data_IF_535829250234
#
_entry.id   IF_535829250234
#
_cell.length_a   1.000
_cell.length_b   1.000
_cell.length_c   1.000
_cell.angle_alpha   90.00
_cell.angle_beta   90.00
_cell.angle_gamma   90.00
#
_symmetry.space_group_name_H-M   'P 1'
#
loop_
_entity.id
_entity.type
_entity.pdbx_description
1 polymer ?
#
# COMPACT_ATOMS: atom_id res chain seq x y z
N UNK A 1 18.44 -18.16 68.67
CA UNK A 1 19.30 -17.73 69.54
C UNK A 1 19.91 -16.21 68.92
N UNK A 2 19.75 -15.21 69.01
CA UNK A 2 20.21 -13.74 68.66
C UNK A 2 20.25 -13.96 67.48
N UNK A 3 19.97 -13.30 66.17
CA UNK A 3 19.77 -11.95 66.17
C UNK A 3 20.87 -10.64 65.84
N UNK A 4 21.12 -10.47 64.24
CA UNK A 4 21.15 -9.67 63.52
C UNK A 4 20.63 -9.48 62.15
N UNK A 5 20.16 -8.68 61.52
CA UNK A 5 20.11 -6.95 61.26
C UNK A 5 21.34 -6.26 61.52
N UNK A 6 21.42 -5.42 60.48
CA UNK A 6 20.35 -4.47 59.45
C UNK A 6 21.09 -3.81 58.82
N UNK A 7 20.60 -3.68 57.63
CA UNK A 7 20.77 -2.31 56.44
C UNK A 7 21.98 -2.27 55.67
N UNK A 8 22.39 -1.24 54.00
CA UNK A 8 21.74 -0.33 53.85
C UNK A 8 21.98 -0.30 52.32
N UNK A 9 20.80 -0.06 51.22
CA UNK A 9 20.72 0.96 50.26
C UNK A 9 21.78 1.94 50.77
N UNK A 10 21.71 3.03 49.63
CA UNK A 10 21.22 3.52 48.21
C UNK A 10 22.37 3.88 47.51
N UNK A 11 22.21 4.07 46.15
CA UNK A 11 22.13 5.38 45.29
C UNK A 11 22.37 5.36 43.65
N UNK A 12 21.73 5.80 43.15
CA UNK A 12 21.49 6.66 42.56
C UNK A 12 22.89 6.69 40.44
N UNK A 13 22.96 6.22 40.07
CA UNK A 13 22.04 6.81 39.00
C UNK A 13 21.99 7.96 38.21
N UNK A 14 22.69 8.18 36.95
CA UNK A 14 22.82 9.45 36.38
C UNK A 14 23.61 9.12 35.28
N UNK A 15 22.65 9.96 34.05
CA UNK A 15 23.39 10.74 32.99
C UNK A 15 24.09 10.20 31.94
N UNK A 16 23.61 9.75 30.49
CA UNK A 16 22.75 10.74 29.33
C UNK A 16 24.33 11.07 28.61
N UNK A 17 24.25 10.18 27.30
CA UNK A 17 24.32 10.42 25.75
C UNK A 17 25.46 11.25 25.64
N UNK A 18 26.41 10.90 24.43
CA UNK A 18 27.04 11.98 23.92
C UNK A 18 27.57 10.65 22.89
N UNK A 19 27.50 10.31 21.66
CA UNK A 19 27.56 11.53 19.94
C UNK A 19 28.79 11.57 19.58
N UNK A 20 29.11 11.28 18.51
CA UNK A 20 29.95 11.45 17.13
C UNK A 20 31.05 10.82 17.57
N UNK A 21 31.74 9.94 16.60
CA UNK A 21 32.26 10.30 15.03
C UNK A 21 32.42 8.97 14.34
N UNK A 22 33.31 8.69 13.73
CA UNK A 22 33.68 9.31 12.24
C UNK A 22 34.08 8.91 11.51
N UNK A 23 35.23 8.26 10.48
CA UNK A 23 34.92 7.91 9.13
C UNK A 23 35.71 7.12 8.64
N UNK A 24 35.57 6.35 7.43
CA UNK A 24 36.40 5.44 6.29
C UNK A 24 35.60 5.27 4.92
N UNK A 25 35.10 5.79 4.05
CA UNK A 25 35.96 5.88 2.71
C UNK A 25 36.04 4.88 1.82
N UNK A 26 36.10 4.26 0.72
CA UNK A 26 35.95 5.31 -0.61
C UNK A 26 35.69 4.16 -1.70
N UNK A 27 35.04 3.70 -2.32
CA UNK A 27 35.06 3.60 -3.89
C UNK A 27 33.95 4.43 -4.92
N UNK A 28 34.53 5.24 -6.02
CA UNK A 28 33.06 5.54 -7.22
C UNK A 28 34.00 5.15 -8.55
N UNK A 29 33.51 4.21 -9.19
CA UNK A 29 34.18 3.67 -10.64
C UNK A 29 33.39 4.60 -11.37
N UNK A 30 34.51 5.71 -12.08
CA UNK A 30 34.15 6.59 -13.17
C UNK A 30 34.42 6.22 -14.50
N UNK A 31 33.81 6.37 -15.49
CA UNK A 31 33.64 5.34 -16.81
C UNK A 31 34.19 6.95 -17.39
N UNK A 32 34.77 6.92 -18.29
CA UNK A 32 35.23 8.04 -19.31
C UNK A 32 34.68 7.05 -20.55
N UNK A 33 34.26 8.14 -21.27
CA UNK A 33 33.93 7.57 -22.75
C UNK A 33 34.79 7.99 -23.68
N UNK A 34 35.63 6.68 -24.41
CA UNK A 34 36.95 7.40 -25.40
C UNK A 34 36.24 8.14 -26.82
N UNK A 35 37.03 8.66 -27.20
CA UNK A 35 36.81 9.42 -28.35
C UNK A 35 37.27 8.90 -29.75
N UNK A 36 36.81 8.09 -30.69
CA UNK A 36 37.47 7.12 -31.73
C UNK A 36 37.50 8.29 -32.80
N UNK A 37 38.63 9.03 -32.82
CA UNK A 37 38.56 9.37 -34.44
C UNK A 37 38.67 8.92 -35.52
N UNK A 38 37.77 8.96 -36.44
CA UNK A 38 38.14 8.65 -37.98
C UNK A 38 37.99 9.30 -38.81
N UNK A 39 39.01 10.10 -39.94
CA UNK A 39 38.95 10.99 -40.52
C UNK A 39 39.36 10.28 -42.39
N UNK A 40 37.88 10.08 -43.25
CA UNK A 40 37.84 10.40 -44.38
C UNK A 40 36.90 11.13 -45.69
N UNK A 41 37.22 11.89 -45.88
CA UNK A 41 36.04 12.75 -46.82
C UNK A 41 36.91 12.16 -48.33
N UNK A 42 35.56 12.09 -49.06
CA UNK A 42 35.65 12.61 -50.27
C UNK A 42 33.89 12.22 -50.95
N UNK A 43 33.47 13.39 -51.94
CA UNK A 43 32.53 13.52 -52.76
C UNK A 43 31.82 12.57 -52.94
N UNK A 44 30.65 12.50 -52.45
CA UNK A 44 29.07 12.01 -52.65
C UNK A 44 28.79 11.62 -54.51
N UNK A 45 27.95 11.05 -54.71
CA UNK A 45 26.60 10.86 -55.15
C UNK A 45 25.50 11.00 -55.14
N UNK A 46 24.26 11.38 -55.72
CA UNK A 46 23.39 11.33 -54.67
C UNK A 46 21.98 10.18 -55.37
N UNK A 47 22.18 8.84 -54.82
CA UNK A 47 21.56 8.20 -55.48
C UNK A 47 20.55 6.83 -54.50
N UNK A 48 19.19 7.18 -54.72
CA UNK A 48 18.10 7.08 -53.52
C UNK A 48 17.67 5.18 -53.85
N UNK A 49 18.23 4.72 -52.41
CA UNK A 49 17.90 3.28 -52.26
C UNK A 49 17.27 2.99 -50.95
N UNK A 50 16.29 2.98 -50.69
CA UNK A 50 15.96 2.56 -49.05
C UNK A 50 16.18 1.22 -48.82
N UNK A 51 16.58 1.10 -47.71
CA UNK A 51 16.71 -0.08 -47.09
C UNK A 51 16.39 0.00 -45.15
N UNK A 52 15.26 -0.45 -45.32
CA UNK A 52 14.29 -0.67 -43.46
C UNK A 52 15.42 -1.81 -43.03
N UNK A 53 16.33 -1.21 -42.05
CA UNK A 53 17.17 -2.17 -40.86
C UNK A 53 15.53 -2.44 -40.23
N UNK A 54 15.46 -4.18 -40.00
CA UNK A 54 14.43 -4.62 -39.37
C UNK A 54 14.75 -4.09 -37.61
N UNK A 55 14.08 -2.83 -37.83
CA UNK A 55 13.97 -2.46 -36.01
C UNK A 55 13.51 -3.77 -34.95
N UNK A 56 14.53 -3.75 -34.01
CA UNK A 56 14.22 -4.51 -32.95
C UNK A 56 12.69 -3.70 -32.15
N UNK A 57 11.66 -5.18 -31.63
CA UNK A 57 10.46 -5.20 -31.52
C UNK A 57 10.07 -4.36 -29.89
N UNK A 58 9.18 -3.02 -30.33
CA UNK A 58 9.18 -2.30 -28.40
C UNK A 58 8.11 -3.21 -27.91
N UNK A 59 7.87 -4.18 -28.31
CA UNK A 59 7.06 -5.11 -27.01
C UNK A 59 7.90 -5.22 -25.92
N UNK A 60 9.14 -5.87 -26.43
CA UNK A 60 10.05 -6.30 -25.47
C UNK A 60 10.11 -5.61 -24.05
N UNK A 61 10.77 -4.19 -24.37
CA UNK A 61 10.67 -3.11 -23.16
C UNK A 61 9.15 -2.69 -22.71
N UNK A 62 8.57 -2.96 -23.44
CA UNK A 62 7.29 -2.42 -22.95
C UNK A 62 6.46 -3.14 -21.73
N UNK A 63 6.75 -4.71 -22.48
CA UNK A 63 6.27 -5.81 -21.33
C UNK A 63 7.49 -5.44 -19.84
N UNK A 64 8.71 -5.64 -20.02
CA UNK A 64 9.64 -5.17 -18.85
C UNK A 64 9.40 -4.43 -17.91
N UNK A 65 9.02 -2.74 -19.08
CA UNK A 65 9.01 -1.64 -17.96
C UNK A 65 7.30 -1.53 -17.34
N UNK A 66 6.80 -2.36 -17.77
CA UNK A 66 5.39 -2.69 -17.24
C UNK A 66 5.28 -4.07 -15.69
N UNK A 67 6.62 -5.02 -16.42
CA UNK A 67 7.18 -5.71 -14.86
C UNK A 67 7.44 -4.98 -13.80
N UNK A 68 8.47 -3.84 -13.98
CA UNK A 68 9.79 -3.11 -13.31
C UNK A 68 8.46 -2.07 -12.29
N UNK A 69 7.65 -1.40 -13.36
CA UNK A 69 6.29 -1.02 -12.34
C UNK A 69 5.28 -1.46 -11.82
N UNK A 70 4.86 -2.48 -11.61
CA UNK A 70 4.47 -3.40 -10.99
C UNK A 70 4.94 -4.29 -9.40
N UNK A 71 6.71 -4.29 -9.98
CA UNK A 71 7.51 -4.78 -8.77
C UNK A 71 7.38 -3.52 -8.04
N UNK A 72 7.77 -2.14 -8.82
CA UNK A 72 7.79 -0.92 -7.73
C UNK A 72 6.48 -0.47 -6.78
N UNK A 73 4.84 -0.76 -7.84
CA UNK A 73 3.78 -0.25 -6.83
C UNK A 73 3.67 -1.81 -5.98
N UNK A 74 4.33 -2.71 -5.92
CA UNK A 74 3.82 -3.62 -5.32
C UNK A 74 5.11 -3.59 -3.69
N UNK A 75 5.81 -2.60 -3.99
CA UNK A 75 6.89 -2.02 -2.77
C UNK A 75 6.69 -0.63 -2.12
N UNK A 76 5.28 0.04 -2.67
CA UNK A 76 4.71 1.06 -2.01
C UNK A 76 3.55 0.59 -0.69
N UNK A 77 4.56 1.34 0.76
CA UNK A 77 3.70 0.68 1.82
C UNK A 77 1.85 0.95 1.65
N UNK A 78 1.12 0.18 2.13
CA UNK A 78 0.01 0.45 2.34
C UNK A 78 -0.14 1.85 3.78
N UNK A 79 -1.31 2.64 2.38
CA UNK A 79 -1.51 4.31 3.39
C UNK A 79 -3.14 3.58 3.62
N UNK A 80 -3.26 4.29 4.51
CA UNK A 80 -4.78 4.48 5.78
C UNK A 80 -5.26 5.89 5.66
N UNK A 81 -6.65 6.06 4.83
CA UNK A 81 -7.13 7.13 5.07
C UNK A 81 -8.04 7.11 6.36
N UNK A 82 -8.68 8.13 6.85
CA UNK A 82 -9.23 8.20 8.27
C UNK A 82 -10.69 8.63 7.37
N UNK A 83 -11.76 8.10 8.51
CA UNK A 83 -12.89 8.39 7.57
C UNK A 83 -14.08 9.59 7.95
N UNK A 84 -13.56 10.80 7.23
CA UNK A 84 -14.20 12.20 7.55
C UNK A 84 -15.20 12.41 6.98
N UNK A 85 -15.81 11.57 6.70
CA UNK A 85 -17.31 11.62 5.91
C UNK A 85 -17.33 10.76 4.56
N UNK A 86 -16.01 10.61 4.19
CA UNK A 86 -16.61 10.34 2.69
C UNK A 86 -16.68 9.05 2.15
N UNK A 87 -17.08 7.72 3.05
CA UNK A 87 -17.71 7.03 2.91
C UNK A 87 -18.53 6.74 4.16
N UNK A 88 -19.65 5.20 4.36
CA UNK A 88 -20.14 5.35 5.27
C UNK A 88 -19.61 5.19 6.75
N UNK A 89 -20.62 5.89 7.58
CA UNK A 89 -20.44 6.24 9.04
C UNK A 89 -19.51 4.94 10.01
N UNK A 90 -20.29 3.88 9.86
CA UNK A 90 -19.36 2.42 10.26
C UNK A 90 -17.98 2.49 9.75
N UNK A 91 -17.20 2.78 8.79
CA UNK A 91 -16.23 2.77 8.80
C UNK A 91 -15.46 3.49 9.31
N UNK A 92 -14.23 3.48 10.34
CA UNK A 92 -12.90 4.21 10.76
C UNK A 92 -12.01 4.73 9.64
N UNK A 93 -11.45 3.66 9.15
CA UNK A 93 -10.58 4.05 7.93
C UNK A 93 -10.53 3.18 6.99
N UNK A 94 -9.80 3.41 6.05
CA UNK A 94 -10.24 2.61 4.39
C UNK A 94 -8.63 2.70 3.82
N UNK A 95 -7.80 1.66 3.06
CA UNK A 95 -7.09 1.66 2.22
C UNK A 95 -7.36 0.61 1.20
N UNK A 96 -6.68 1.00 0.06
CA UNK A 96 -6.31 0.66 -1.07
C UNK A 96 -5.50 -0.40 -1.04
N UNK A 97 -5.98 -1.99 -1.62
CA UNK A 97 -4.47 -3.21 -1.57
C UNK A 97 -5.00 -4.20 -2.35
N UNK A 98 -3.74 -4.46 -3.62
CA UNK A 98 -4.14 -5.42 -4.42
C UNK A 98 -5.26 -4.85 -5.71
N UNK A 99 -6.11 -4.07 -5.79
CA UNK A 99 -6.97 -3.38 -6.54
C UNK A 99 -8.08 -3.90 -5.95
N UNK A 100 -8.44 -3.84 -4.57
CA UNK A 100 -9.65 -3.77 -3.44
C UNK A 100 -9.60 -2.33 -3.00
N UNK A 101 -10.62 -2.19 -2.58
CA UNK A 101 -11.13 -1.28 -1.17
C UNK A 101 -11.09 -2.08 -0.02
N UNK A 102 -10.46 -1.66 1.00
CA UNK A 102 -10.59 -2.45 2.35
C UNK A 102 -10.79 -1.49 3.14
N UNK A 103 -12.26 -1.47 4.02
CA UNK A 103 -12.87 -0.51 4.94
C UNK A 103 -13.09 -1.47 6.39
N UNK A 104 -12.16 -0.57 7.22
CA UNK A 104 -11.83 -0.96 8.45
C UNK A 104 -13.22 -0.17 9.50
N UNK A 105 -13.89 -1.32 9.80
CA UNK A 105 -15.18 -1.13 11.09
C UNK A 105 -14.78 -1.09 12.49
N UNK A 106 -15.33 -0.74 12.93
CA UNK A 106 -15.36 -1.62 14.58
C UNK A 106 -14.52 -3.23 15.21
N UNK A 107 -15.30 -3.90 14.16
CA UNK A 107 -15.26 -5.18 14.46
C UNK A 107 -14.93 -6.05 12.86
N UNK A 108 -14.55 -5.66 12.00
CA UNK A 108 -14.68 -6.20 10.75
C UNK A 108 -13.73 -5.33 9.80
N UNK A 109 -13.01 -6.31 8.58
CA UNK A 109 -12.28 -5.95 7.89
C UNK A 109 -13.22 -6.26 6.68
N UNK A 110 -14.14 -5.14 5.30
CA UNK A 110 -14.53 -5.37 4.32
C UNK A 110 -14.00 -5.48 3.41
N UNK A 111 -13.95 -6.21 2.47
CA UNK A 111 -13.16 -6.60 1.40
C UNK A 111 -13.98 -5.85 0.03
N UNK A 112 -14.21 -4.53 -0.39
CA UNK A 112 -14.93 -4.55 -1.66
C UNK A 112 -14.04 -4.93 -3.10
N UNK A 113 -14.11 -5.67 -3.64
CA UNK A 113 -13.01 -6.56 -5.10
C UNK A 113 -13.99 -6.48 -5.70
N UNK A 114 -12.98 -5.93 -7.07
CA UNK A 114 -14.03 -5.79 -8.61
C UNK A 114 -13.06 -7.08 -9.23
N UNK A 115 -14.28 -8.04 -9.64
CA UNK A 115 -13.99 -8.79 -10.03
C UNK A 115 -14.78 -8.78 -11.79
N UNK A 116 -14.43 -9.84 -12.73
CA UNK A 116 -14.58 -9.48 -14.22
C UNK A 116 -16.48 -10.59 -13.95
N UNK A 117 -17.31 -9.42 -14.83
CA UNK A 117 -18.46 -10.44 -14.89
C UNK A 117 -18.14 -11.02 -15.83
N UNK A 118 -18.03 -12.25 -16.06
CA UNK A 118 -18.20 -13.38 -17.11
C UNK A 118 -19.53 -13.83 -17.78
N UNK A 119 -20.61 -13.23 -17.06
CA UNK A 119 -21.77 -13.45 -17.59
C UNK A 119 -22.66 -12.72 -18.75
N UNK A 120 -21.96 -11.17 -17.94
CA UNK A 120 -22.21 -10.12 -18.86
C UNK A 120 -21.87 -9.95 -20.58
N UNK A 121 -20.65 -10.93 -20.65
CA UNK A 121 -19.80 -11.02 -21.79
C UNK A 121 -20.74 -11.79 -23.06
N UNK A 122 -21.25 -12.90 -22.54
CA UNK A 122 -22.18 -13.91 -23.50
C UNK A 122 -23.61 -12.87 -23.74
N UNK A 123 -23.99 -11.95 -23.08
CA UNK A 123 -25.06 -10.86 -22.99
C UNK A 123 -25.33 -9.50 -24.02
N UNK A 124 -24.00 -9.51 -23.57
CA UNK A 124 -23.14 -8.05 -24.70
C UNK A 124 -22.87 -8.62 -26.19
N UNK A 125 -22.66 -10.13 -26.79
CA UNK A 125 -22.00 -10.01 -27.73
C UNK A 125 -23.28 -10.32 -28.48
N UNK A 126 -24.40 -10.54 -28.04
CA UNK A 126 -25.89 -10.51 -28.80
C UNK A 126 -26.73 -9.69 -29.30
N UNK A 127 -25.96 -8.59 -29.06
CA UNK A 127 -26.17 -7.57 -29.27
C UNK A 127 -25.89 -6.16 -30.26
N UNK A 128 -24.13 -6.82 -30.35
CA UNK A 128 -23.42 -5.71 -31.27
C UNK A 128 -22.22 -6.37 -32.46
N UNK A 129 -23.31 -5.40 -33.35
CA UNK A 129 -22.53 -5.01 -34.81
C UNK A 129 -21.94 -3.94 -35.09
N UNK A 130 -21.38 -3.15 -34.35
CA UNK A 130 -20.38 -2.69 -34.73
C UNK A 130 -19.25 -2.89 -33.48
N UNK A 131 -17.92 -3.06 -34.41
CA UNK A 131 -16.23 -3.92 -34.28
C UNK A 131 -15.98 -1.89 -33.18
N UNK A 132 -16.57 -0.88 -33.65
CA UNK A 132 -15.75 0.03 -32.73
C UNK A 132 -16.28 -0.02 -31.21
N UNK A 133 -17.58 -0.72 -30.92
CA UNK A 133 -17.89 -0.45 -29.79
C UNK A 133 -17.60 -1.84 -28.71
N UNK A 134 -17.23 -2.37 -29.54
CA UNK A 134 -16.22 -3.74 -28.63
C UNK A 134 -14.89 -3.09 -28.03
N UNK A 135 -14.10 -2.07 -28.86
CA UNK A 135 -12.80 -1.13 -28.20
C UNK A 135 -13.26 -0.23 -26.78
N UNK A 136 -14.34 -0.18 -26.70
CA UNK A 136 -15.19 0.78 -25.75
C UNK A 136 -15.77 -0.17 -24.43
N UNK A 137 -15.88 -1.32 -24.65
CA UNK A 137 -16.83 -2.35 -23.70
C UNK A 137 -15.42 -2.78 -23.09
N UNK A 138 -14.70 -2.53 -21.90
CA UNK A 138 -14.25 -2.49 -21.14
C UNK A 138 -15.28 -3.67 -20.61
N UNK A 139 -14.58 -4.90 -19.99
CA UNK A 139 -15.62 -6.08 -19.70
C UNK A 139 -16.31 -5.59 -18.64
N UNK A 140 -17.74 -5.77 -18.21
CA UNK A 140 -18.33 -5.14 -16.61
C UNK A 140 -17.40 -5.63 -15.86
N UNK A 141 -17.48 -5.15 -14.69
CA UNK A 141 -16.83 -5.57 -13.67
C UNK A 141 -18.03 -5.59 -12.39
N UNK A 142 -17.75 -6.50 -11.52
CA UNK A 142 -19.39 -6.82 -10.54
C UNK A 142 -17.87 -6.76 -9.57
N UNK A 143 -18.79 -5.87 -8.43
CA UNK A 143 -18.37 -6.07 -7.17
C UNK A 143 -18.37 -6.98 -6.06
N UNK A 144 -17.29 -7.82 -5.32
CA UNK A 144 -17.70 -9.03 -4.68
C UNK A 144 -17.47 -8.53 -3.40
N UNK A 145 -17.67 -8.88 -2.03
CA UNK A 145 -17.66 -8.17 -1.22
C UNK A 145 -17.11 -9.31 -0.15
N UNK A 146 -15.73 -9.41 0.53
CA UNK A 146 -15.67 -10.13 1.69
C UNK A 146 -15.68 -9.43 2.55
N UNK A 147 -15.73 -10.58 3.78
CA UNK A 147 -15.50 -9.74 5.01
C UNK A 147 -14.76 -10.53 6.45
N UNK A 148 -14.09 -10.21 6.83
CA UNK A 148 -13.35 -10.78 7.99
C UNK A 148 -14.16 -10.15 9.32
N UNK A 149 -14.52 -10.80 10.14
CA UNK A 149 -15.36 -10.57 11.33
C UNK A 149 -14.54 -10.68 12.63
N UNK A 150 -14.31 -10.07 13.86
CA UNK A 150 -13.07 -10.58 14.65
C UNK A 150 -14.11 -11.09 15.47
N UNK A 151 -14.70 -12.17 15.60
CA UNK A 151 -15.93 -13.08 16.09
C UNK A 151 -15.77 -12.57 18.18
N UNK A 152 -16.88 -11.84 18.36
CA UNK A 152 -17.02 -11.89 19.87
C UNK A 152 -16.08 -10.56 20.19
N UNK A 153 -15.24 -10.23 19.47
CA UNK A 153 -14.61 -9.02 19.93
C UNK A 153 -15.62 -7.99 20.80
N UNK A 154 -15.31 -6.99 21.18
CA UNK A 154 -15.40 -5.67 21.50
C UNK A 154 -16.04 -4.87 20.51
N UNK A 155 -17.62 -4.25 20.70
CA UNK A 155 -18.16 -3.78 19.39
C UNK A 155 -17.70 -2.01 19.24
N UNK A 156 -16.91 -1.66 20.26
CA UNK A 156 -16.57 -0.14 20.55
C UNK A 156 -15.15 -0.33 21.24
N UNK A 157 -14.36 -0.82 20.45
CA UNK A 157 -12.63 -0.56 20.59
C UNK A 157 -12.36 0.72 20.78
N UNK A 158 -11.59 0.74 21.16
CA UNK A 158 -10.54 2.14 20.87
C UNK A 158 -9.63 2.85 19.73
N UNK A 159 -9.98 3.22 18.34
CA UNK A 159 -9.16 3.09 17.15
C UNK A 159 -8.56 4.40 17.07
N UNK A 160 -7.22 4.31 16.40
CA UNK A 160 -6.63 5.40 16.30
C UNK A 160 -5.34 4.90 15.18
N UNK A 161 -5.18 5.52 14.12
CA UNK A 161 -4.55 6.14 13.13
C UNK A 161 -2.98 6.65 13.50
N UNK A 162 -1.96 5.51 13.87
CA UNK A 162 -0.60 4.98 13.82
C UNK A 162 0.57 5.57 12.73
N UNK A 163 1.62 6.23 13.11
CA UNK A 163 2.48 6.36 11.70
C UNK A 163 2.19 7.30 10.55
N UNK A 164 1.67 8.45 11.48
CA UNK A 164 1.15 9.95 10.75
C UNK A 164 2.11 10.15 9.36
N UNK A 165 1.83 10.00 8.23
CA UNK A 165 2.21 10.11 6.94
C UNK A 165 2.26 12.01 6.83
N UNK A 166 3.15 12.08 6.27
CA UNK A 166 3.48 13.19 4.85
C UNK A 166 2.41 13.56 4.09
N UNK A 167 1.69 12.32 3.32
CA UNK A 167 0.54 12.29 2.66
C UNK A 167 -0.68 12.49 3.28
N UNK A 168 -1.72 13.48 2.48
CA UNK A 168 -3.18 13.48 2.30
C UNK A 168 -3.72 13.63 1.49
N UNK A 169 -5.33 13.06 1.42
CA UNK A 169 -6.31 12.86 0.13
C UNK A 169 -6.85 14.21 0.19
N UNK A 170 -7.73 13.79 -1.02
CA UNK A 170 -8.50 15.15 -1.49
C UNK A 170 -9.49 14.33 -2.18
N UNK A 171 -10.73 14.56 -2.14
CA UNK A 171 -12.12 13.63 -2.48
C UNK A 171 -13.15 14.92 -2.48
N UNK A 172 -13.21 14.88 -4.49
CA UNK A 172 -13.95 15.83 -4.92
C UNK A 172 -15.18 15.19 -5.85
N UNK A 173 -15.89 14.41 -4.60
CA UNK A 173 -17.25 13.59 -4.96
C UNK A 173 -18.47 14.65 -5.69
N UNK A 174 -17.76 14.36 -7.21
CA UNK A 174 -19.19 14.87 -8.27
C UNK A 174 -19.10 16.49 -8.13
N UNK A 175 -20.33 17.26 -8.85
CA UNK A 175 -20.87 18.72 -8.90
C UNK A 175 -21.12 19.44 -7.58
N UNK A 176 -21.05 18.88 -6.15
CA UNK A 176 -21.60 19.15 -4.78
C UNK A 176 -20.62 19.57 -3.35
N UNK A 177 -19.92 20.99 -3.63
CA UNK A 177 -18.98 21.56 -2.69
C UNK A 177 -19.63 20.58 -1.49
N UNK A 178 -20.44 20.41 -1.07
CA UNK A 178 -20.52 20.29 0.36
C UNK A 178 -20.07 18.16 0.25
N UNK A 179 -19.96 17.58 -0.48
CA UNK A 179 -19.35 16.18 -0.77
C UNK A 179 -18.20 16.54 -1.18
N UNK A 180 -17.45 17.86 -0.46
CA UNK A 180 -16.13 17.42 -1.15
C UNK A 180 -15.30 17.60 0.88
N UNK A 181 -14.11 16.38 0.56
CA UNK A 181 -13.63 16.35 1.65
C UNK A 181 -12.13 16.68 1.48
N UNK A 182 -11.41 17.61 1.89
CA UNK A 182 -10.03 17.85 1.81
C UNK A 182 -9.18 18.24 2.66
N UNK A 183 -7.87 17.99 2.85
CA UNK A 183 -6.76 17.12 3.58
C UNK A 183 -6.89 16.45 4.83
N UNK A 184 -7.91 14.95 4.50
CA UNK A 184 -7.95 14.15 4.68
C UNK A 184 -6.62 13.34 5.46
N UNK A 185 -6.04 13.01 6.52
CA UNK A 185 -4.81 12.51 6.77
C UNK A 185 -4.40 10.51 6.66
N UNK A 186 -3.72 10.88 6.54
CA UNK A 186 -2.71 9.70 6.49
C UNK A 186 -2.11 9.08 7.24
N UNK A 187 -2.25 7.26 7.49
CA UNK A 187 -1.92 6.51 8.25
C UNK A 187 -0.85 5.52 7.64
N UNK A 188 0.50 4.72 8.33
CA UNK A 188 1.37 3.81 7.98
C UNK A 188 0.89 2.22 8.56
N UNK A 189 -0.13 2.60 9.56
CA UNK A 189 -0.88 1.58 10.46
C UNK A 189 -2.08 1.97 11.23
N UNK A 190 -2.98 1.32 11.91
CA UNK A 190 -3.96 1.54 12.31
C UNK A 190 -4.43 0.63 13.29
N UNK A 191 -4.47 0.83 14.73
CA UNK A 191 -4.56 0.00 15.84
C UNK A 191 -6.22 0.30 16.62
N UNK A 192 -6.18 -0.80 17.16
CA UNK A 192 -7.91 -1.46 17.46
C UNK A 192 -7.44 -1.72 18.99
N UNK A 193 -7.51 -0.85 20.14
CA UNK A 193 -7.43 -1.43 21.06
C UNK A 193 -8.24 -1.75 21.73
N UNK A 194 -7.77 -2.36 22.71
CA UNK A 194 -8.91 -3.86 23.63
C UNK A 194 -10.20 -4.17 22.76
N UNK A 195 -9.89 -4.79 22.08
CA UNK A 195 -10.75 -5.70 20.84
C UNK A 195 -11.20 -7.10 21.74
N UNK A 196 -10.26 -7.47 22.41
CA UNK A 196 -10.37 -8.13 23.51
C UNK A 196 -10.05 -7.92 25.03
N UNK A 197 -10.01 -8.48 26.15
CA UNK A 197 -9.61 -7.68 27.30
C UNK A 197 -7.98 -8.22 27.49
N UNK A 198 -7.36 -7.12 27.22
CA UNK A 198 -5.75 -7.53 26.89
C UNK A 198 -5.43 -7.49 26.00
N UNK A 199 -6.11 -7.94 24.87
CA UNK A 199 -5.82 -7.95 23.08
C UNK A 199 -6.08 -6.78 22.43
N UNK A 200 -5.33 -6.33 21.55
CA UNK A 200 -5.17 -5.02 20.72
C UNK A 200 -5.23 -5.91 19.14
N UNK A 201 -5.37 -5.04 18.25
CA UNK A 201 -5.17 -5.83 16.79
C UNK A 201 -5.09 -4.49 16.22
N UNK A 202 -3.81 -4.71 15.48
CA UNK A 202 -3.24 -3.46 14.67
C UNK A 202 -2.88 -4.26 12.88
N UNK A 203 -3.27 -3.14 11.83
CA UNK A 203 -3.57 -3.15 11.17
C UNK A 203 -2.27 -2.67 10.09
N UNK A 204 -1.70 -3.17 9.26
CA UNK A 204 -0.71 -2.30 8.62
C UNK A 204 -0.43 -3.15 7.31
N UNK A 205 0.58 -1.97 6.80
CA UNK A 205 0.40 -2.61 5.27
C UNK A 205 1.96 -3.44 4.59
N UNK A 206 2.08 -4.52 4.19
CA UNK A 206 2.99 -5.33 3.86
C UNK A 206 3.47 -5.91 2.50
N UNK A 207 4.26 -5.17 1.69
CA UNK A 207 4.74 -5.90 -0.03
C UNK A 207 3.14 -5.65 -0.82
N UNK A 208 2.63 -4.38 -0.25
CA UNK A 208 0.83 -4.21 -1.13
C UNK A 208 -0.09 -5.06 -0.59
N UNK A 209 -0.18 -5.77 0.36
CA UNK A 209 -1.33 -6.63 0.94
C UNK A 209 -1.62 -5.64 2.45
N UNK A 210 -2.57 -5.78 2.76
CA UNK A 210 -3.00 -5.77 3.86
C UNK A 210 -3.09 -7.02 4.94
N UNK A 211 -2.08 -6.38 6.00
CA UNK A 211 -1.81 -7.59 7.23
C UNK A 211 -2.12 -7.10 8.50
N UNK A 212 -2.30 -7.66 9.50
CA UNK A 212 -2.92 -7.56 10.46
C UNK A 212 -2.17 -8.57 11.94
N UNK A 213 -1.52 -8.26 13.21
CA UNK A 213 -1.63 -8.51 14.25
C UNK A 213 -2.51 -8.52 15.74
N UNK A 214 -2.39 -9.71 16.66
CA UNK A 214 -2.79 -9.39 17.69
C UNK A 214 -2.18 -9.70 18.62
N UNK A 215 -1.72 -8.08 19.62
CA UNK A 215 -0.58 -7.55 20.26
C UNK A 215 -1.65 -8.37 21.40
N UNK A 216 -1.30 -9.30 22.53
CA UNK A 216 -1.59 -10.26 23.32
C UNK A 216 -0.46 -9.70 24.45
N UNK A 217 -1.55 -8.46 25.52
CA UNK A 217 -0.98 -8.00 26.89
C UNK A 217 -0.07 -9.01 27.63
N UNK A 218 0.67 -8.63 28.68
CA UNK A 218 0.56 -9.60 29.99
C UNK A 218 -0.63 -10.40 30.58
N UNK A 219 -0.69 -11.68 30.49
CA UNK A 219 -1.51 -12.33 31.21
C UNK A 219 -2.94 -12.43 30.62
N UNK A 220 -2.56 -11.74 29.59
CA UNK A 220 -3.99 -11.69 28.18
C UNK A 220 -4.71 -13.40 27.61
N UNK A 221 -5.98 -13.31 27.34
CA UNK A 221 -5.87 -15.18 27.47
C UNK A 221 -6.40 -14.97 25.48
N UNK A 222 -5.34 -15.16 25.08
CA UNK A 222 -5.27 -15.43 23.72
C UNK A 222 -6.33 -16.60 23.23
N UNK A 223 -6.84 -17.44 23.89
CA UNK A 223 -7.84 -18.56 23.49
C UNK A 223 -9.30 -17.63 22.59
N UNK A 224 -9.45 -16.92 23.35
CA UNK A 224 -10.91 -15.69 22.64
C UNK A 224 -10.27 -15.31 21.57
N UNK A 225 -9.20 -15.23 20.93
CA UNK A 225 -9.04 -14.36 19.61
C UNK A 225 -9.60 -15.46 18.44
N UNK A 226 -10.49 -15.20 17.83
CA UNK A 226 -11.17 -16.09 17.28
C UNK A 226 -11.86 -15.05 15.79
N UNK A 227 -12.11 -15.59 14.52
CA UNK A 227 -11.84 -14.98 12.95
C UNK A 227 -13.03 -15.75 12.15
N UNK A 228 -14.14 -15.21 11.49
CA UNK A 228 -14.84 -15.20 10.91
C UNK A 228 -14.82 -14.69 9.26
#
# INVERSE_FOLDING_TARGET
>A
MKRTKTNFASHTALRRAVFALLLISLLHSLVLPTPFLNVSARVGKAENTTAFEPAASPAQDTAAAQAQAREAYGKVSLIFEANEGQTDPQVNFLTRANGATVFLTPTEAVFALSVPNTNAGAAAASKLSDPRALAAAAAPTQTAVLRMQVAGANPEPSVEGLDRQEGIVNYFIGNDPSKWHANIPTYGRVEYAGVYPGVDMVYYGAGGRLEYDFVVGPGADASQVSLK
#
